data_IF_517119510831
#
_entry.id   IF_517119510831
#
_cell.length_a   1.000
_cell.length_b   1.000
_cell.length_c   1.000
_cell.angle_alpha   90.00
_cell.angle_beta   90.00
_cell.angle_gamma   90.00
#
_symmetry.space_group_name_H-M   'P 1'
#
loop_
_entity.id
_entity.type
_entity.pdbx_description
1 polymer ?
#
# COMPACT_ATOMS: atom_id res chain seq x y z
N UNK A 1 -18.20 28.10 -10.67
CA UNK A 1 -17.62 27.52 -11.54
C UNK A 1 -16.45 26.22 -11.00
N UNK A 2 -15.33 26.84 -10.55
CA UNK A 2 -14.39 25.98 -10.02
C UNK A 2 -14.75 25.21 -9.32
N UNK A 3 -15.15 25.67 -8.05
CA UNK A 3 -15.48 24.24 -7.08
C UNK A 3 -15.56 23.07 -7.35
N UNK A 4 -16.72 22.85 -8.22
CA UNK A 4 -17.29 21.45 -8.73
C UNK A 4 -16.30 20.35 -9.72
N UNK A 5 -15.32 21.46 -10.09
CA UNK A 5 -14.64 20.30 -11.31
C UNK A 5 -13.41 19.55 -10.64
N UNK A 6 -13.23 19.92 -9.51
CA UNK A 6 -12.64 18.38 -8.31
C UNK A 6 -13.42 17.20 -8.49
N UNK A 7 -14.37 17.56 -7.91
CA UNK A 7 -15.01 16.22 -7.45
C UNK A 7 -15.24 15.10 -8.77
N UNK A 8 -16.12 15.93 -9.64
CA UNK A 8 -16.50 15.70 -11.26
C UNK A 8 -15.28 15.00 -11.35
N UNK A 9 -13.99 15.75 -11.57
CA UNK A 9 -12.72 14.78 -12.25
C UNK A 9 -12.74 14.00 -11.44
N UNK A 10 -12.62 13.80 -10.22
CA UNK A 10 -12.23 12.33 -9.18
C UNK A 10 -13.66 11.12 -9.26
N UNK A 11 -14.95 11.59 -9.74
CA UNK A 11 -15.65 10.54 -9.76
C UNK A 11 -15.47 9.99 -11.27
N UNK A 12 -15.46 10.83 -12.45
CA UNK A 12 -15.06 9.99 -13.84
C UNK A 12 -13.77 9.30 -13.68
N UNK A 13 -12.85 9.82 -13.09
CA UNK A 13 -11.68 9.24 -13.38
C UNK A 13 -11.59 7.80 -12.52
N UNK A 14 -11.98 8.14 -11.75
CA UNK A 14 -12.31 6.48 -10.15
C UNK A 14 -13.45 5.43 -11.04
N UNK A 15 -14.63 6.23 -11.88
CA UNK A 15 -15.54 4.87 -12.62
C UNK A 15 -14.74 4.54 -13.61
N UNK A 16 -14.27 5.24 -14.58
CA UNK A 16 -13.47 4.70 -15.44
C UNK A 16 -12.27 4.01 -15.58
N UNK A 17 -11.65 3.89 -14.48
CA UNK A 17 -10.32 3.30 -13.75
C UNK A 17 -11.49 1.80 -13.15
N UNK A 18 -12.17 2.14 -12.52
CA UNK A 18 -13.35 0.93 -11.66
C UNK A 18 -13.47 0.17 -13.15
N UNK A 19 -14.12 0.55 -13.62
CA UNK A 19 -14.41 0.09 -14.95
C UNK A 19 -13.69 -0.93 -15.46
N UNK A 20 -12.32 -0.59 -15.74
CA UNK A 20 -11.31 -0.99 -16.43
C UNK A 20 -10.88 -2.18 -15.73
N UNK A 21 -10.71 -1.79 -14.38
CA UNK A 21 -9.92 -3.02 -13.72
C UNK A 21 -11.32 -4.53 -13.77
N UNK A 22 -12.49 -4.01 -13.68
CA UNK A 22 -13.49 -4.67 -13.65
C UNK A 22 -13.48 -5.47 -14.59
N UNK A 23 -13.04 -5.05 -16.15
CA UNK A 23 -12.89 -5.57 -17.28
C UNK A 23 -11.62 -6.92 -17.30
N UNK A 24 -10.60 -6.14 -16.83
CA UNK A 24 -9.40 -6.52 -16.32
C UNK A 24 -9.76 -8.07 -15.52
N UNK A 25 -10.72 -7.99 -14.39
CA UNK A 25 -11.02 -9.04 -13.44
C UNK A 25 -11.53 -9.93 -14.15
N UNK A 26 -12.67 -10.04 -14.93
CA UNK A 26 -13.85 -10.33 -15.52
C UNK A 26 -12.92 -11.99 -16.63
N UNK A 27 -11.51 -11.35 -17.17
CA UNK A 27 -11.18 -12.17 -17.87
C UNK A 27 -10.07 -13.06 -17.06
N UNK A 28 -10.01 -12.93 -15.87
CA UNK A 28 -9.33 -14.52 -15.11
C UNK A 28 -10.40 -14.34 -14.38
N UNK A 29 -11.77 -14.85 -14.75
CA UNK A 29 -12.64 -15.63 -13.42
C UNK A 29 -12.11 -17.27 -13.45
N UNK A 30 -12.54 -17.73 -12.23
CA UNK A 30 -12.09 -18.87 -12.23
C UNK A 30 -13.77 -19.66 -12.53
N UNK A 31 -14.32 -19.23 -12.35
CA UNK A 31 -15.52 -19.75 -12.62
C UNK A 31 -16.90 -18.53 -12.64
N UNK A 32 -18.14 -18.53 -12.86
CA UNK A 32 -18.76 -17.84 -13.05
C UNK A 32 -19.07 -16.45 -11.94
N UNK A 33 -18.97 -15.36 -11.97
CA UNK A 33 -19.01 -14.67 -10.85
C UNK A 33 -17.54 -14.46 -9.58
N UNK A 34 -16.82 -15.79 -9.89
CA UNK A 34 -15.89 -15.20 -8.36
C UNK A 34 -14.56 -15.48 -9.59
N UNK A 35 -13.65 -14.24 -9.48
CA UNK A 35 -12.61 -13.76 -9.73
C UNK A 35 -11.66 -14.29 -9.02
N UNK A 36 -9.97 -14.54 -9.59
CA UNK A 36 -9.13 -15.17 -8.83
C UNK A 36 -8.82 -13.85 -8.06
N UNK A 37 -8.85 -12.62 -8.54
CA UNK A 37 -8.65 -11.38 -7.83
C UNK A 37 -9.21 -10.14 -8.17
N UNK A 38 -9.73 -9.74 -7.65
CA UNK A 38 -10.68 -8.69 -7.68
C UNK A 38 -10.02 -6.92 -7.06
N UNK A 39 -9.47 -6.72 -8.31
CA UNK A 39 -8.28 -5.39 -7.84
C UNK A 39 -9.85 -4.30 -7.27
N UNK A 40 -10.82 -4.02 -8.35
CA UNK A 40 -12.18 -2.98 -8.16
C UNK A 40 -12.49 -2.33 -6.70
N UNK A 41 -11.95 -3.37 -6.03
CA UNK A 41 -12.36 -2.96 -4.60
C UNK A 41 -11.88 -2.56 -3.35
N UNK A 42 -9.86 -2.73 -3.62
CA UNK A 42 -9.03 -1.88 -3.18
C UNK A 42 -8.72 -0.03 -3.88
N UNK A 43 -9.39 -0.69 -5.09
CA UNK A 43 -9.52 1.06 -5.70
C UNK A 43 -11.13 1.99 -5.15
N UNK A 44 -11.25 0.85 -4.92
CA UNK A 44 -12.96 1.75 -3.67
C UNK A 44 -12.31 2.03 -2.71
N UNK A 45 -11.58 1.36 -1.86
CA UNK A 45 -11.32 1.61 -0.78
C UNK A 45 -10.19 2.67 -0.87
N UNK A 46 -8.75 2.79 -1.65
CA UNK A 46 -7.96 3.77 -1.93
C UNK A 46 -8.77 5.29 -2.07
N UNK A 47 -9.99 5.35 -2.66
CA UNK A 47 -10.82 6.64 -2.81
C UNK A 47 -11.45 7.13 -1.52
N UNK A 48 -12.45 6.20 -0.91
CA UNK A 48 -12.48 6.67 0.83
C UNK A 48 -11.52 6.91 1.17
N UNK A 49 -10.47 6.54 1.29
CA UNK A 49 -9.51 6.36 2.36
C UNK A 49 -8.92 8.04 1.92
N UNK A 50 -8.48 8.16 1.04
CA UNK A 50 -7.49 9.41 0.04
C UNK A 50 -8.79 10.67 -0.11
N UNK A 51 -9.73 10.41 -0.55
CA UNK A 51 -10.78 11.10 -0.80
C UNK A 51 -11.72 11.34 0.07
N UNK A 52 -11.95 10.70 1.15
CA UNK A 52 -13.00 10.85 2.51
C UNK A 52 -14.52 10.32 1.55
N UNK A 53 -15.00 10.22 3.07
CA UNK A 53 -16.68 9.05 2.90
C UNK A 53 -17.63 9.75 1.81
N UNK A 54 -17.39 11.59 1.59
CA UNK A 54 -18.39 11.77 0.67
C UNK A 54 -18.25 11.18 -0.63
N UNK A 55 -17.27 10.68 -1.28
CA UNK A 55 -17.36 9.76 -2.56
C UNK A 55 -18.36 8.51 -2.45
N UNK A 56 -18.57 7.54 -1.32
CA UNK A 56 -19.36 6.11 -0.78
C UNK A 56 -20.38 6.29 -2.10
N UNK A 57 -21.66 7.33 -2.28
CA UNK A 57 -22.53 7.06 -3.04
C UNK A 57 -22.08 6.65 -4.46
N UNK A 58 -20.81 6.93 -4.88
CA UNK A 58 -20.00 6.20 -6.35
C UNK A 58 -20.15 4.70 -6.10
N UNK A 59 -19.85 4.49 -5.18
CA UNK A 59 -19.94 2.98 -4.90
C UNK A 59 -21.07 2.10 -5.15
N UNK A 60 -22.33 2.48 -5.14
CA UNK A 60 -23.65 2.14 -5.69
C UNK A 60 -23.80 2.19 -7.06
N UNK A 61 -22.66 2.49 -7.81
CA UNK A 61 -22.87 2.70 -9.25
C UNK A 61 -21.87 1.47 -9.71
N UNK A 62 -21.03 1.03 -9.00
CA UNK A 62 -20.01 0.03 -9.59
C UNK A 62 -20.58 -1.56 -9.89
N UNK A 63 -21.46 -2.20 -8.75
CA UNK A 63 -22.15 -3.29 -9.38
C UNK A 63 -22.99 -3.07 -10.54
N UNK A 64 -24.43 -2.25 -10.73
CA UNK A 64 -24.91 -1.62 -11.59
C UNK A 64 -23.93 -1.28 -12.73
N UNK A 65 -22.83 -0.84 -12.98
CA UNK A 65 -21.63 -1.10 -13.94
C UNK A 65 -21.34 -2.51 -14.37
N UNK A 66 -20.74 -2.68 -13.53
CA UNK A 66 -20.12 -4.25 -13.71
C UNK A 66 -21.52 -4.93 -14.36
N UNK A 67 -23.05 -4.96 -13.85
CA UNK A 67 -24.20 -5.85 -14.42
C UNK A 67 -24.13 -5.30 -16.50
N UNK A 68 -24.23 -4.13 -16.09
CA UNK A 68 -24.32 -3.70 -17.64
C UNK A 68 -22.63 -4.29 -18.79
N UNK A 69 -22.05 -4.32 -18.50
CA UNK A 69 -20.99 -4.53 -18.99
C UNK A 69 -20.50 -6.26 -19.03
N UNK A 70 -20.48 -6.80 -17.67
CA UNK A 70 -20.03 -8.28 -17.61
C UNK A 70 -21.10 -9.62 -17.38
N UNK A 71 -22.19 -9.18 -16.97
CA UNK A 71 -23.19 -9.77 -16.11
C UNK A 71 -23.50 -10.57 -17.42
N UNK A 72 -24.02 -11.55 -17.01
CA UNK A 72 -24.79 -12.89 -17.43
C UNK A 72 -26.28 -12.72 -17.33
N UNK A 73 -26.73 -13.05 -18.06
CA UNK A 73 -28.95 -12.59 -18.13
C UNK A 73 -29.23 -13.25 -17.13
N UNK A 74 -28.77 -14.52 -16.29
CA UNK A 74 -29.27 -14.69 -15.10
C UNK A 74 -29.32 -14.29 -13.94
N UNK A 75 -28.30 -13.18 -13.81
CA UNK A 75 -28.63 -12.31 -12.78
C UNK A 75 -30.01 -11.15 -12.64
N UNK A 76 -30.78 -11.52 -11.61
CA UNK A 76 -31.71 -9.98 -11.67
C UNK A 76 -31.43 -8.92 -11.21
N UNK A 77 -31.88 -7.94 -12.04
CA UNK A 77 -31.42 -6.66 -11.21
C UNK A 77 -31.40 -5.86 -10.21
N UNK A 78 -32.41 -6.74 -9.35
CA UNK A 78 -32.83 -6.51 -8.07
C UNK A 78 -31.59 -6.98 -7.26
N UNK A 79 -31.25 -8.93 -7.41
CA UNK A 79 -29.94 -8.56 -7.02
C UNK A 79 -29.13 -7.97 -7.31
N UNK A 80 -28.46 -7.44 -8.58
CA UNK A 80 -27.56 -6.86 -8.58
C UNK A 80 -27.27 -4.86 -7.58
N UNK A 81 -28.22 -4.66 -7.39
CA UNK A 81 -28.63 -3.32 -6.71
C UNK A 81 -28.73 -3.56 -5.55
N UNK A 82 -29.21 -4.69 -4.58
CA UNK A 82 -28.89 -5.48 -3.61
C UNK A 82 -27.15 -5.53 -3.03
N UNK A 83 -26.75 -6.50 -4.08
CA UNK A 83 -25.30 -6.11 -3.93
C UNK A 83 -24.74 -5.02 -3.77
N UNK A 84 -25.09 -3.94 -4.77
CA UNK A 84 -24.28 -2.39 -4.92
C UNK A 84 -24.45 -1.95 -3.36
N UNK A 85 -25.64 -1.97 -3.19
CA UNK A 85 -25.93 -1.06 -1.70
C UNK A 85 -25.48 -1.89 -0.65
N UNK A 86 -25.53 -3.24 -0.42
CA UNK A 86 -24.47 -4.09 0.46
C UNK A 86 -22.91 -3.60 0.43
N UNK A 87 -22.61 -3.79 -0.74
CA UNK A 87 -20.97 -3.64 -0.86
C UNK A 87 -20.11 -1.82 -0.21
N UNK A 88 -21.42 -1.17 -1.01
CA UNK A 88 -21.36 0.55 -0.43
C UNK A 88 -21.24 0.39 0.91
N UNK A 89 -22.52 0.09 1.49
CA UNK A 89 -22.45 0.38 3.07
C UNK A 89 -21.36 -0.52 4.19
N UNK A 90 -21.10 -1.39 3.64
CA UNK A 90 -19.86 -2.35 4.36
C UNK A 90 -18.82 -1.67 4.19
N UNK A 91 -18.61 -1.36 2.87
CA UNK A 91 -16.86 -0.45 2.80
C UNK A 91 -17.24 0.78 3.35
N UNK A 92 -18.34 1.41 3.09
CA UNK A 92 -17.75 2.75 3.60
C UNK A 92 -18.42 2.82 5.65
N UNK A 93 -19.23 1.63 6.04
CA UNK A 93 -19.08 1.44 7.05
C UNK A 93 -17.34 1.17 7.85
N UNK A 94 -16.71 0.46 7.00
CA UNK A 94 -15.30 -0.23 7.33
C UNK A 94 -14.33 1.45 7.30
N UNK A 95 -14.48 2.03 6.31
CA UNK A 95 -13.82 3.37 6.16
C UNK A 95 -13.89 4.08 6.95
N UNK A 96 -15.11 4.37 7.32
CA UNK A 96 -15.70 5.33 8.92
C UNK A 96 -14.95 5.12 10.03
N UNK A 97 -15.18 3.25 10.28
CA UNK A 97 -14.35 3.09 11.14
C UNK A 97 -12.96 3.55 11.27
N UNK A 98 -12.56 3.07 10.59
CA UNK A 98 -10.83 3.58 10.31
C UNK A 98 -10.75 4.63 10.39
N UNK A 99 -11.34 5.76 9.65
CA UNK A 99 -11.13 6.91 9.87
C UNK A 99 -11.52 7.97 11.18
N UNK A 100 -12.51 7.15 11.65
CA UNK A 100 -13.57 8.49 12.54
C UNK A 100 -13.22 7.82 13.88
N UNK A 101 -13.08 6.78 13.93
CA UNK A 101 -13.35 5.82 15.20
C UNK A 101 -11.54 5.21 15.37
N UNK A 102 -11.12 4.50 14.88
CA UNK A 102 -9.98 4.40 15.09
C UNK A 102 -8.61 5.47 14.38
N UNK A 103 -9.32 6.23 13.82
CA UNK A 103 -8.59 7.04 13.21
C UNK A 103 -6.92 7.01 12.75
N UNK A 104 -6.74 6.14 11.82
CA UNK A 104 -5.67 5.57 11.18
C UNK A 104 -5.42 6.41 10.12
N UNK A 105 -4.44 7.04 10.38
CA UNK A 105 -3.44 7.75 9.54
C UNK A 105 -3.98 6.81 7.99
N UNK A 106 -4.42 7.43 7.05
CA UNK A 106 -4.53 6.54 5.70
C UNK A 106 -3.07 6.51 4.97
N UNK A 107 -2.20 7.10 5.13
CA UNK A 107 -0.84 7.17 4.69
C UNK A 107 0.05 5.79 5.07
N UNK A 108 -0.56 4.86 6.20
CA UNK A 108 0.07 3.74 6.70
C UNK A 108 1.77 3.94 7.24
N UNK A 109 1.69 5.34 7.84
CA UNK A 109 2.90 5.29 8.14
C UNK A 109 3.53 4.29 9.12
N UNK A 110 2.93 3.65 10.28
CA UNK A 110 3.06 2.49 11.37
C UNK A 110 2.08 1.36 11.00
N UNK A 111 2.80 0.35 12.11
CA UNK A 111 2.32 -0.33 12.12
C UNK A 111 0.90 -0.73 12.56
N UNK A 112 0.43 -0.21 13.50
CA UNK A 112 -0.72 -0.32 14.01
C UNK A 112 -2.16 0.45 13.10
N UNK A 113 -1.38 1.12 12.26
CA UNK A 113 -2.57 1.53 10.63
C UNK A 113 -2.56 0.74 9.88
N UNK A 114 -1.32 0.12 9.41
CA UNK A 114 -1.06 -1.13 8.50
C UNK A 114 -2.36 -2.37 9.34
N UNK A 115 -1.82 -2.78 10.47
CA UNK A 115 -2.81 -3.60 11.27
C UNK A 115 -3.98 -3.64 10.65
N UNK A 116 -4.75 -2.52 11.16
CA UNK A 116 -6.22 -2.09 11.18
C UNK A 116 -6.41 -2.03 9.85
N UNK A 117 -5.84 -1.80 9.07
CA UNK A 117 -6.24 -1.95 7.70
C UNK A 117 -6.68 -2.77 7.12
N UNK A 118 -5.48 -3.73 7.45
CA UNK A 118 -5.22 -5.45 6.85
C UNK A 118 -6.53 -5.72 7.81
N UNK A 119 -6.80 -5.92 8.57
CA UNK A 119 -7.76 -6.81 9.54
C UNK A 119 -9.16 -6.39 9.42
N UNK A 120 -9.44 -4.87 8.78
CA UNK A 120 -11.08 -4.78 8.85
C UNK A 120 -10.94 -4.19 6.97
N UNK A 121 -10.08 -4.03 6.93
CA UNK A 121 -10.34 -3.59 5.39
C UNK A 121 -10.45 -4.21 4.61
N UNK A 122 -8.83 -5.23 4.34
CA UNK A 122 -8.65 -6.45 3.33
C UNK A 122 -9.06 -7.59 3.96
N UNK A 123 -9.23 -7.68 5.10
CA UNK A 123 -9.74 -9.38 5.78
C UNK A 123 -11.81 -9.38 6.01
N UNK A 124 -11.91 -8.33 6.80
CA UNK A 124 -13.20 -8.39 7.51
C UNK A 124 -14.51 -7.61 6.69
N UNK A 125 -14.34 -6.51 6.26
CA UNK A 125 -15.17 -5.88 5.40
C UNK A 125 -15.28 -7.10 3.76
N UNK A 126 -14.48 -7.30 3.04
CA UNK A 126 -14.17 -8.47 2.41
C UNK A 126 -15.32 -9.64 2.39
N UNK A 127 -15.04 -10.06 4.10
CA UNK A 127 -15.61 -11.35 4.28
C UNK A 127 -17.04 -10.72 4.45
N UNK A 128 -17.30 -10.33 5.54
CA UNK A 128 -19.19 -9.46 5.46
C UNK A 128 -19.49 -9.95 4.47
N UNK A 129 -18.79 -8.72 3.11
CA UNK A 129 -19.58 -8.76 1.87
C UNK A 129 -19.98 -10.15 1.52
N UNK A 130 -18.84 -11.02 1.20
CA UNK A 130 -18.93 -12.43 0.43
C UNK A 130 -19.79 -13.37 1.16
N UNK A 131 -20.27 -13.00 2.93
CA UNK A 131 -20.62 -13.83 3.32
C UNK A 131 -22.38 -13.99 2.71
N UNK A 132 -22.79 -12.23 2.68
CA UNK A 132 -24.18 -12.16 2.73
C UNK A 132 -23.91 -12.25 0.95
N UNK A 133 -23.39 -11.72 0.27
CA UNK A 133 -23.48 -11.50 -1.45
C UNK A 133 -23.76 -13.89 -1.62
N UNK A 134 -22.99 -14.56 -1.12
CA UNK A 134 -23.20 -16.21 -1.39
C UNK A 134 -24.23 -16.46 -0.39
N UNK A 135 -25.07 -15.84 1.16
CA UNK A 135 -25.93 -16.37 0.92
C UNK A 135 -27.30 -15.69 0.39
N UNK A 136 -27.28 -14.38 -0.29
CA UNK A 136 -28.37 -13.79 -1.25
C UNK A 136 -28.30 -14.62 -2.57
N UNK A 137 -26.96 -15.42 -3.14
CA UNK A 137 -27.09 -16.49 -4.29
C UNK A 137 -27.40 -17.36 -3.56
N UNK A 138 -27.12 -18.01 -2.74
CA UNK A 138 -27.62 -19.18 -2.17
C UNK A 138 -29.21 -19.08 -2.29
N UNK A 139 -29.85 -18.05 -2.03
CA UNK A 139 -31.20 -18.03 -1.97
C UNK A 139 -32.31 -17.92 -2.69
N UNK A 140 -31.44 -17.12 -3.72
CA UNK A 140 -31.46 -17.23 -5.08
C UNK A 140 -31.69 -17.94 -5.88
N UNK A 141 -31.17 -19.43 -5.33
CA UNK A 141 -31.20 -20.36 -6.46
C UNK A 141 -29.99 -20.68 -7.05
N UNK A 142 -28.89 -19.35 -7.29
CA UNK A 142 -28.13 -19.09 -8.10
C UNK A 142 -26.63 -20.05 -7.76
N UNK A 143 -26.74 -20.52 -6.61
CA UNK A 143 -25.44 -21.11 -6.02
C UNK A 143 -26.12 -22.17 -5.19
N UNK A 144 -25.74 -23.57 -5.31
CA UNK A 144 -26.22 -24.71 -4.12
C UNK A 144 -26.07 -24.79 -2.96
N UNK A 145 -26.75 -24.73 -1.61
CA UNK A 145 -25.88 -25.04 -0.34
C UNK A 145 -25.04 -25.55 0.04
N UNK A 146 -24.70 -26.81 -0.72
CA UNK A 146 -23.26 -27.77 -0.72
C UNK A 146 -22.25 -26.61 -0.84
N UNK A 147 -22.07 -26.33 -1.62
CA UNK A 147 -21.00 -24.68 -2.24
C UNK A 147 -21.05 -24.07 -1.61
N UNK A 148 -21.68 -23.23 -0.40
CA UNK A 148 -21.71 -21.90 0.07
C UNK A 148 -20.41 -21.81 0.61
N UNK A 149 -19.64 -22.64 1.50
CA UNK A 149 -18.83 -22.68 2.32
C UNK A 149 -17.52 -22.33 0.79
N UNK A 150 -17.32 -22.88 0.08
CA UNK A 150 -16.33 -22.72 -0.92
C UNK A 150 -16.71 -21.47 -1.60
N UNK A 151 -17.82 -20.70 -2.06
CA UNK A 151 -18.59 -20.16 -2.45
C UNK A 151 -17.88 -18.46 -1.55
N UNK A 152 -18.50 -18.68 -0.32
CA UNK A 152 -17.93 -17.58 0.61
C UNK A 152 -16.44 -17.23 0.89
N UNK A 153 -15.62 -18.68 0.96
CA UNK A 153 -14.26 -18.41 0.92
C UNK A 153 -13.49 -17.63 -0.54
N UNK A 154 -14.20 -18.87 -1.87
CA UNK A 154 -13.75 -17.77 -3.27
C UNK A 154 -13.78 -16.38 -3.52
N UNK A 155 -15.15 -15.70 -3.00
CA UNK A 155 -15.75 -14.44 -2.89
C UNK A 155 -14.75 -13.55 -2.22
N UNK A 156 -14.72 -14.31 -0.64
CA UNK A 156 -13.60 -13.28 -0.04
C UNK A 156 -12.28 -13.33 -0.68
N UNK A 157 -11.71 -14.14 -0.70
CA UNK A 157 -10.29 -14.20 -1.16
C UNK A 157 -10.16 -13.12 -1.72
N UNK A 158 -10.73 -13.55 -3.14
CA UNK A 158 -10.17 -12.41 -4.48
C UNK A 158 -10.94 -10.74 -4.25
N UNK A 159 -11.83 -10.50 -3.38
CA UNK A 159 -12.14 -8.90 -2.92
C UNK A 159 -10.79 -8.91 -1.63
N UNK A 160 -10.29 -9.63 -0.65
CA UNK A 160 -9.37 -9.62 0.40
C UNK A 160 -8.23 -9.23 -0.29
N UNK A 161 -7.86 -10.50 -1.15
CA UNK A 161 -6.73 -9.92 -2.26
C UNK A 161 -6.74 -8.67 -2.70
N UNK A 162 -7.81 -8.22 -3.47
CA UNK A 162 -8.00 -7.08 -4.42
C UNK A 162 -7.49 -5.52 -3.76
N UNK A 163 -7.86 -5.31 -2.36
CA UNK A 163 -7.99 -4.50 -1.19
C UNK A 163 -6.63 -4.52 -0.54
N UNK A 164 -6.25 -6.02 -0.01
CA UNK A 164 -4.58 -5.83 0.42
C UNK A 164 -3.66 -5.68 -0.47
N UNK A 165 -4.11 -5.82 -1.68
CA UNK A 165 -2.85 -5.44 -2.93
C UNK A 165 -2.89 -3.78 -3.46
N UNK A 166 -4.11 -3.70 -4.44
CA UNK A 166 -4.29 -2.43 -4.85
C UNK A 166 -4.19 -0.88 -3.76
N UNK A 167 -5.45 -1.53 -2.73
CA UNK A 167 -5.24 0.09 -1.39
C UNK A 167 -3.81 0.57 -1.29
N UNK A 168 -2.89 -0.57 -0.45
CA UNK A 168 -1.44 0.03 -0.06
C UNK A 168 -0.40 0.76 -1.33
N UNK A 169 -0.71 -0.07 -2.46
CA UNK A 169 0.09 0.22 -2.99
C UNK A 169 -0.56 1.77 -3.69
N UNK A 170 -1.44 2.19 -3.66
CA UNK A 170 -2.09 3.45 -4.10
C UNK A 170 -2.23 4.09 -2.85
N UNK A 171 -2.13 4.17 -1.63
CA UNK A 171 -1.79 4.97 -0.52
C UNK A 171 -1.14 4.92 -0.56
N UNK A 172 0.17 4.22 -0.77
CA UNK A 172 1.45 4.59 -0.58
C UNK A 172 2.12 5.67 -1.86
N UNK A 173 1.53 5.40 -2.84
CA UNK A 173 1.40 6.25 -3.37
C UNK A 173 1.24 7.37 -3.78
N UNK A 174 0.03 7.58 -3.69
CA UNK A 174 -0.76 8.74 -2.82
C UNK A 174 0.37 9.70 -2.30
N UNK A 175 1.62 9.40 -1.32
CA UNK A 175 2.41 10.40 -0.55
C UNK A 175 3.13 10.92 -1.26
N UNK A 176 3.17 10.43 -2.22
CA UNK A 176 3.66 11.57 -3.01
C UNK A 176 3.51 12.76 -3.95
N UNK A 177 2.19 13.22 -3.63
CA UNK A 177 0.94 13.73 -4.24
C UNK A 177 0.61 14.90 -3.19
N UNK A 178 1.84 15.96 -2.42
CA UNK A 178 0.78 16.50 -1.30
C UNK A 178 -0.12 17.49 -1.00
N UNK A 179 -0.57 17.68 -2.80
CA UNK A 179 -2.25 18.47 -2.83
C UNK A 179 -3.29 17.60 -2.04
N UNK A 180 -3.34 16.03 -1.91
CA UNK A 180 -4.14 15.29 -2.02
C UNK A 180 -4.14 15.21 -0.21
N UNK A 181 -3.24 15.47 0.72
CA UNK A 181 -3.13 15.70 1.99
C UNK A 181 -2.93 17.10 2.55
N UNK A 182 -3.03 18.17 1.79
CA UNK A 182 -2.94 19.37 2.62
C UNK A 182 -4.20 19.82 3.34
N UNK A 183 -5.02 19.20 3.15
CA UNK A 183 -6.51 19.96 3.55
C UNK A 183 -6.67 18.87 5.24
N UNK A 184 -5.33 17.88 5.29
CA UNK A 184 -5.41 17.17 6.69
C UNK A 184 -4.45 16.78 7.33
N UNK A 185 -4.45 17.53 8.90
CA UNK A 185 -4.05 17.18 9.70
C UNK A 185 -3.19 15.64 9.89
N UNK A 186 -1.79 15.74 9.82
CA UNK A 186 -1.42 14.19 10.18
C UNK A 186 -1.86 13.63 11.72
N UNK A 187 -2.87 12.77 11.74
CA UNK A 187 -3.31 12.47 12.74
C UNK A 187 -2.39 11.54 13.75
N UNK A 188 -1.57 11.43 12.98
CA UNK A 188 -0.51 10.94 14.34
C UNK A 188 0.76 11.55 13.31
N UNK A 189 1.60 13.17 14.02
CA UNK A 189 2.64 13.32 13.94
C UNK A 189 3.65 12.61 14.89
N UNK A 190 4.46 11.88 15.11
CA UNK A 190 5.36 11.54 15.51
C UNK A 190 5.97 12.85 15.39
N UNK A 191 6.60 13.91 16.34
CA UNK A 191 6.85 15.17 16.35
C UNK A 191 7.09 16.01 15.08
N UNK A 192 6.91 16.93 15.33
CA UNK A 192 7.40 17.91 14.10
C UNK A 192 8.66 18.27 14.12
N UNK A 193 9.70 17.08 13.77
CA UNK A 193 10.86 18.11 13.49
C UNK A 193 10.77 18.93 12.95
N UNK A 194 11.57 20.02 13.53
CA UNK A 194 11.64 20.99 13.36
C UNK A 194 12.29 20.57 11.99
N UNK A 195 11.46 22.01 10.97
CA UNK A 195 12.18 22.04 9.69
C UNK A 195 13.54 22.26 9.66
N UNK A 196 14.07 20.98 9.48
CA UNK A 196 15.59 21.19 9.48
C UNK A 196 16.41 22.37 8.38
N UNK A 197 16.77 22.96 9.07
CA UNK A 197 17.43 24.24 8.52
C UNK A 197 18.03 23.82 6.70
N UNK A 198 17.28 24.10 5.61
CA UNK A 198 17.68 24.27 4.23
C UNK A 198 19.38 24.27 4.23
N UNK A 199 19.75 23.03 4.55
CA UNK A 199 21.07 23.33 3.43
C UNK A 199 21.25 23.60 1.99
N UNK A 200 20.35 24.07 1.16
CA UNK A 200 20.51 24.33 0.26
C UNK A 200 21.13 26.03 -0.57
N UNK A 201 21.52 27.13 0.47
CA UNK A 201 21.79 27.81 0.57
C UNK A 201 23.46 28.36 0.49
N UNK A 202 24.05 27.09 0.63
CA UNK A 202 25.51 27.35 0.95
C UNK A 202 25.77 27.37 -1.07
N UNK A 203 27.11 28.35 -0.90
CA UNK A 203 27.56 28.24 -2.10
C UNK A 203 28.21 26.23 -2.65
N UNK A 204 27.80 26.24 -3.64
CA UNK A 204 28.39 24.99 -3.78
C UNK A 204 29.74 25.34 -5.25
N UNK A 205 31.11 25.71 -4.59
CA UNK A 205 31.97 26.23 -5.58
C UNK A 205 33.04 24.71 -4.95
N UNK A 206 32.69 23.60 -4.79
CA UNK A 206 34.27 22.61 -4.61
C UNK A 206 33.26 21.23 -5.24
N UNK A 207 33.47 20.79 -6.81
CA UNK A 207 33.20 19.39 -7.21
C UNK A 207 34.23 18.44 -6.82
N UNK A 208 33.35 17.67 -5.61
CA UNK A 208 34.37 16.78 -4.67
C UNK A 208 34.20 15.73 -5.83
N UNK A 209 35.20 14.39 -5.13
CA UNK A 209 35.29 13.26 -4.95
C UNK A 209 33.77 12.42 -4.78
N UNK A 210 32.99 13.15 -4.02
CA UNK A 210 31.88 12.51 -3.28
C UNK A 210 30.54 12.30 -4.86
N UNK A 211 30.93 13.05 -6.01
CA UNK A 211 30.03 12.61 -6.99
C UNK A 211 30.17 11.15 -7.46
N UNK A 212 31.39 10.86 -7.41
CA UNK A 212 31.89 9.09 -7.55
C UNK A 212 31.00 8.31 -6.62
N UNK A 213 30.90 8.46 -5.50
CA UNK A 213 30.52 7.89 -4.42
C UNK A 213 29.10 7.80 -4.52
N UNK A 214 28.67 9.17 -5.00
CA UNK A 214 27.13 9.60 -4.85
C UNK A 214 26.43 8.54 -6.34
N UNK A 215 27.32 8.65 -7.34
CA UNK A 215 26.96 8.17 -8.57
C UNK A 215 26.89 6.33 -8.31
N UNK A 216 28.12 6.00 -7.54
CA UNK A 216 28.39 4.32 -7.00
C UNK A 216 27.21 4.07 -6.30
N UNK A 217 26.65 4.83 -5.39
CA UNK A 217 25.62 4.60 -4.60
C UNK A 217 24.31 4.60 -5.23
N UNK A 218 24.10 5.07 -6.39
CA UNK A 218 22.56 4.97 -7.36
C UNK A 218 23.35 4.37 -7.71
N UNK A 219 24.13 3.45 -8.60
CA UNK A 219 24.10 2.53 -8.95
C UNK A 219 24.53 1.20 -8.38
N UNK A 220 24.34 0.86 -7.17
CA UNK A 220 24.16 0.23 -6.08
C UNK A 220 22.97 -0.31 -5.85
N UNK A 221 22.29 0.74 -5.37
CA UNK A 221 20.79 0.87 -5.07
C UNK A 221 20.21 0.93 -6.58
N UNK A 222 20.53 0.85 -7.51
CA UNK A 222 19.58 0.18 -8.29
C UNK A 222 19.87 -0.79 -9.29
N UNK A 223 21.15 -1.58 -9.04
CA UNK A 223 21.72 -2.77 -9.25
C UNK A 223 20.77 -3.97 -8.19
N UNK A 224 20.71 -3.21 -6.97
CA UNK A 224 19.89 -3.82 -5.71
C UNK A 224 18.40 -4.38 -6.38
N UNK A 225 17.42 -3.23 -6.80
CA UNK A 225 16.24 -2.78 -7.31
C UNK A 225 16.07 -3.85 -8.51
N UNK A 226 17.15 -3.81 -9.27
CA UNK A 226 16.91 -5.12 -10.92
C UNK A 226 16.93 -6.19 -10.09
N UNK A 227 18.16 -6.59 -9.33
CA UNK A 227 18.16 -7.81 -8.65
C UNK A 227 16.74 -8.35 -7.52
N UNK A 228 16.41 -7.81 -7.15
CA UNK A 228 14.92 -7.78 -6.54
C UNK A 228 14.14 -7.83 -7.17
N UNK A 229 13.55 -7.42 -8.03
CA UNK A 229 12.72 -7.31 -9.09
C UNK A 229 12.92 -8.20 -10.17
N UNK A 230 14.28 -8.96 -10.81
CA UNK A 230 14.24 -10.47 -11.31
C UNK A 230 13.77 -11.20 -10.78
N UNK A 231 14.71 -11.60 -8.90
CA UNK A 231 14.12 -12.35 -8.03
C UNK A 231 13.25 -13.11 -7.97
N UNK A 232 12.47 -12.03 -7.89
CA UNK A 232 10.54 -11.73 -7.55
C UNK A 232 9.94 -12.61 -8.74
N UNK A 233 10.30 -12.05 -10.03
CA UNK A 233 9.89 -12.51 -11.18
C UNK A 233 9.98 -14.05 -11.33
N UNK A 234 11.26 -14.26 -11.20
CA UNK A 234 11.45 -15.77 -11.68
C UNK A 234 10.92 -16.55 -10.35
N UNK A 235 11.12 -16.40 -9.18
CA UNK A 235 10.09 -17.01 -8.53
C UNK A 235 9.15 -16.89 -8.16
N UNK A 236 8.06 -15.76 -8.69
CA UNK A 236 6.77 -16.16 -9.18
C UNK A 236 6.24 -16.89 -10.92
N UNK A 237 6.98 -16.83 -11.07
CA UNK A 237 7.40 -17.40 -12.51
C UNK A 237 7.48 -19.31 -12.14
N UNK A 238 8.52 -19.23 -11.84
CA UNK A 238 8.75 -20.89 -10.85
C UNK A 238 7.87 -21.54 -10.01
N UNK A 239 6.74 -20.61 -9.62
CA UNK A 239 5.95 -21.19 -8.62
C UNK A 239 4.64 -21.21 -9.71
N UNK A 240 4.26 -20.36 -10.28
CA UNK A 240 2.97 -20.40 -11.04
C UNK A 240 2.75 -20.45 -12.27
N UNK A 241 3.91 -20.04 -13.24
CA UNK A 241 4.40 -20.28 -14.86
C UNK A 241 4.69 -21.36 -15.38
N UNK A 242 4.68 -22.69 -14.48
CA UNK A 242 5.22 -24.07 -15.14
C UNK A 242 4.18 -24.82 -14.44
N UNK A 243 3.93 -26.13 -14.86
CA UNK A 243 3.52 -27.49 -14.38
C UNK A 243 4.32 -27.66 -12.72
N UNK A 244 3.84 -28.35 -11.89
CA UNK A 244 4.82 -28.20 -11.31
C UNK A 244 6.27 -29.29 -11.26
N UNK A 245 7.53 -28.46 -10.94
CA UNK A 245 8.81 -29.01 -11.21
C UNK A 245 8.80 -30.66 -10.42
N UNK A 246 8.53 -31.76 -10.60
CA UNK A 246 8.60 -32.94 -9.92
C UNK A 246 7.44 -32.68 -8.65
N UNK A 247 5.88 -31.88 -9.33
CA UNK A 247 5.05 -32.37 -8.17
C UNK A 247 5.33 -31.69 -6.99
N UNK A 248 6.58 -30.91 -6.72
CA UNK A 248 6.81 -29.93 -5.76
C UNK A 248 5.83 -28.53 -6.22
N UNK A 249 5.50 -28.06 -4.23
CA UNK A 249 4.90 -26.66 -4.07
C UNK A 249 6.16 -25.80 -4.35
N UNK A 250 6.48 -24.87 -5.11
CA UNK A 250 7.00 -23.77 -5.30
C UNK A 250 7.14 -22.68 -4.77
N UNK A 251 5.55 -22.32 -4.49
CA UNK A 251 4.24 -21.22 -3.73
C UNK A 251 4.99 -20.58 -2.76
N UNK A 252 5.88 -21.47 -1.88
CA UNK A 252 6.95 -20.65 -0.82
C UNK A 252 8.31 -19.65 -1.37
N UNK A 253 8.66 -20.02 -2.24
CA UNK A 253 10.00 -19.75 -2.94
C UNK A 253 9.62 -17.73 -3.03
N UNK A 254 8.45 -17.44 -3.55
CA UNK A 254 8.33 -16.34 -3.55
C UNK A 254 8.14 -15.40 -2.30
N UNK A 255 8.31 -16.21 -1.34
CA UNK A 255 8.68 -15.55 -0.23
C UNK A 255 9.87 -14.74 0.41
N UNK A 256 10.99 -15.70 -0.21
CA UNK A 256 12.43 -15.00 -0.24
C UNK A 256 12.66 -13.41 -0.32
N UNK A 257 12.30 -12.95 -2.08
CA UNK A 257 12.16 -12.11 -2.12
C UNK A 257 11.34 -10.72 -1.81
N UNK A 258 10.44 -11.49 -1.52
CA UNK A 258 9.87 -10.47 -0.30
C UNK A 258 10.30 -10.03 0.91
N UNK A 259 10.63 -10.96 1.51
CA UNK A 259 11.60 -10.85 2.47
C UNK A 259 12.97 -9.62 2.34
N UNK A 260 13.34 -10.12 1.97
CA UNK A 260 14.47 -9.23 1.12
C UNK A 260 13.93 -8.03 0.41
N UNK A 261 12.97 -7.60 -0.10
CA UNK A 261 12.36 -5.97 -0.02
C UNK A 261 11.82 -5.87 1.01
N UNK A 262 11.58 -6.84 1.87
CA UNK A 262 10.79 -5.82 2.93
C UNK A 262 11.98 -4.98 3.89
N UNK A 263 12.63 -5.92 4.23
CA UNK A 263 14.05 -5.73 5.08
C UNK A 263 14.59 -4.34 4.58
N UNK A 264 14.55 -4.06 3.30
CA UNK A 264 15.49 -2.96 2.89
C UNK A 264 14.90 -1.83 1.79
N UNK A 265 13.66 -2.11 2.21
CA UNK A 265 12.44 -1.11 1.58
C UNK A 265 11.32 -0.72 2.55
N UNK A 266 11.05 -2.02 3.17
CA UNK A 266 10.19 -1.53 4.20
C UNK A 266 8.46 -1.43 3.26
N UNK A 267 7.71 -1.09 4.17
CA UNK A 267 6.24 -1.13 3.30
C UNK A 267 6.21 -0.65 2.09
N UNK A 268 6.57 0.69 1.53
CA UNK A 268 6.62 1.16 0.09
C UNK A 268 6.90 0.20 -0.91
N UNK A 269 7.69 -0.55 -0.63
CA UNK A 269 8.73 -1.14 -1.59
C UNK A 269 7.84 -2.81 -1.55
N UNK A 270 7.27 -3.06 -0.68
CA UNK A 270 6.71 -4.44 -0.64
C UNK A 270 5.24 -4.34 -0.98
N UNK A 271 4.68 -2.63 -0.76
CA UNK A 271 3.46 -2.78 -1.33
C UNK A 271 3.05 -2.89 -2.89
N UNK A 272 4.43 -2.41 -3.44
CA UNK A 272 4.73 -2.45 -4.92
C UNK A 272 5.01 -4.20 -5.20
N UNK A 273 5.85 -4.73 -4.40
CA UNK A 273 6.49 -5.95 -4.52
C UNK A 273 4.97 -6.86 -4.68
N UNK A 274 4.31 -6.91 -3.90
CA UNK A 274 3.03 -7.90 -3.69
C UNK A 274 2.01 -7.40 -4.72
N UNK A 275 1.74 -6.44 -5.43
CA UNK A 275 1.30 -6.14 -6.33
C UNK A 275 1.52 -6.49 -7.51
N UNK A 276 2.82 -6.37 -8.26
CA UNK A 276 3.81 -7.22 -8.83
C UNK A 276 3.12 -8.89 -9.13
N UNK A 277 4.00 -9.18 -7.60
CA UNK A 277 3.81 -10.45 -7.91
C UNK A 277 2.20 -11.41 -8.06
N UNK A 278 0.99 -10.68 -7.35
CA UNK A 278 -0.33 -10.94 -7.52
C UNK A 278 -0.44 -10.93 -9.22
N UNK A 279 -0.27 -9.78 -9.29
CA UNK A 279 -0.44 -9.47 -10.79
C UNK A 279 -0.11 -10.77 -11.71
N UNK A 280 1.34 -10.94 -11.78
CA UNK A 280 1.79 -11.61 -12.34
C UNK A 280 1.80 -13.02 -12.03
N UNK A 281 0.98 -13.74 -11.40
CA UNK A 281 0.57 -15.07 -10.84
C UNK A 281 -0.35 -14.93 -11.49
N UNK A 282 -1.58 -14.24 -11.07
CA UNK A 282 -2.89 -14.32 -11.75
C UNK A 282 -2.66 -14.49 -13.19
N UNK A 283 -1.58 -13.57 -14.30
CA UNK A 283 -1.45 -13.54 -15.78
C UNK A 283 -1.09 -14.76 -16.10
N UNK A 284 -0.22 -15.62 -15.47
CA UNK A 284 0.63 -16.70 -15.75
C UNK A 284 -0.42 -17.97 -15.63
N UNK A 285 -1.58 -18.11 -14.55
CA UNK A 285 -2.21 -18.78 -14.02
C UNK A 285 -3.22 -18.79 -15.39
N UNK A 286 -3.69 -17.84 -16.38
CA UNK A 286 -3.94 -17.22 -17.23
C UNK A 286 -5.74 -17.92 -17.15
N UNK A 287 -6.02 -18.69 -18.57
CA UNK A 287 -7.76 -19.09 -18.46
C UNK A 287 -7.54 -20.65 -18.63
N UNK A 288 -6.36 -21.37 -17.83
CA UNK A 288 -6.27 -22.89 -18.11
C UNK A 288 -7.53 -23.06 -16.72
N UNK A 289 -8.17 -24.13 -16.98
CA UNK A 289 -8.58 -24.61 -15.81
C UNK A 289 -7.93 -24.77 -14.65
N UNK A 290 -7.77 -23.90 -13.28
CA UNK A 290 -7.13 -24.30 -12.52
C UNK A 290 -7.80 -25.33 -11.72
N UNK A 291 -6.94 -26.46 -11.54
CA UNK A 291 -7.25 -27.30 -10.80
C UNK A 291 -8.04 -26.92 -9.07
N UNK A 292 -7.10 -25.98 -8.81
CA UNK A 292 -7.63 -25.43 -7.18
C UNK A 292 -7.37 -24.13 -7.29
N UNK A 293 -8.36 -23.60 -8.16
CA UNK A 293 -8.32 -22.14 -7.46
C UNK A 293 -8.30 -21.68 -6.06
N UNK A 294 -9.32 -21.99 -5.17
CA UNK A 294 -8.94 -21.44 -3.55
C UNK A 294 -7.84 -21.66 -3.57
N UNK A 295 -6.84 -22.54 -3.57
CA UNK A 295 -5.84 -22.44 -3.05
C UNK A 295 -4.90 -21.29 -3.72
N UNK A 296 -4.84 -21.36 -4.86
CA UNK A 296 -4.08 -19.93 -5.29
C UNK A 296 -4.44 -18.70 -4.74
N UNK A 297 -6.03 -18.53 -4.96
CA UNK A 297 -6.19 -17.65 -3.73
C UNK A 297 -5.89 -17.53 -2.39
N UNK A 298 -6.07 -18.35 -1.61
CA UNK A 298 -5.51 -18.25 0.05
C UNK A 298 -4.19 -18.11 -0.08
N UNK A 299 -3.15 -19.00 -0.92
CA UNK A 299 -1.83 -18.76 -1.40
C UNK A 299 -1.80 -17.08 -1.55
N UNK A 300 -1.98 -16.30 -2.33
CA UNK A 300 -1.83 -15.04 -2.74
C UNK A 300 -2.31 -13.88 -1.64
N UNK A 301 -3.68 -14.64 -0.82
CA UNK A 301 -3.85 -13.80 0.35
C UNK A 301 -3.12 -13.86 1.21
N UNK A 302 -2.51 -14.82 1.31
CA UNK A 302 -0.92 -15.19 2.72
C UNK A 302 -0.24 -14.37 2.21
N UNK A 303 0.29 -14.59 1.06
CA UNK A 303 1.35 -13.41 0.93
C UNK A 303 1.20 -12.13 1.07
N UNK A 304 0.02 -12.05 0.50
CA UNK A 304 -0.23 -10.31 0.47
C UNK A 304 -0.10 -9.63 2.28
N UNK A 305 -0.62 -10.30 2.96
CA UNK A 305 -0.95 -10.00 4.13
C UNK A 305 0.30 -10.22 4.76
N UNK A 306 1.17 -11.63 4.68
CA UNK A 306 2.63 -11.67 5.73
C UNK A 306 3.70 -10.53 5.19
N UNK A 307 3.13 -10.01 3.81
CA UNK A 307 4.33 -9.20 2.96
C UNK A 307 3.93 -7.78 3.23
N UNK A 308 2.87 -7.39 3.76
CA UNK A 308 2.34 -6.20 4.14
C UNK A 308 2.51 -5.86 5.50
N UNK A 309 2.70 -7.31 6.67
CA UNK A 309 2.74 -6.78 7.78
C UNK A 309 4.43 -6.64 7.57
N UNK A 310 5.21 -7.70 7.57
CA UNK A 310 6.36 -7.34 7.60
C UNK A 310 7.13 -6.12 7.27
N UNK A 311 6.45 -5.72 5.97
CA UNK A 311 6.78 -4.17 5.45
C UNK A 311 6.71 -3.47 6.47
N UNK A 312 5.45 -3.30 7.22
CA UNK A 312 4.80 -2.43 7.69
C UNK A 312 5.63 -2.40 9.52
N UNK A 313 6.16 -4.23 9.63
CA UNK A 313 6.88 -4.16 11.24
C UNK A 313 8.49 -3.49 10.75
N UNK A 314 9.01 -4.23 10.02
CA UNK A 314 10.33 -2.69 9.39
C UNK A 314 10.35 -1.70 9.21
N UNK A 315 9.24 -0.63 9.06
CA UNK A 315 9.00 0.70 8.36
C UNK A 315 9.16 1.13 9.73
N UNK A 316 7.97 0.46 10.84
CA UNK A 316 7.87 0.91 12.39
C UNK A 316 8.99 0.86 12.80
N UNK A 317 10.11 -0.36 12.71
CA UNK A 317 11.36 -0.14 13.39
C UNK A 317 12.11 0.64 13.32
N UNK A 318 12.16 1.13 11.56
CA UNK A 318 13.27 1.99 11.47
C UNK A 318 12.78 3.41 11.60
N UNK A 319 11.45 3.52 12.26
CA UNK A 319 11.01 5.11 12.58
C UNK A 319 10.95 5.06 14.18
N UNK A 320 11.33 3.75 14.91
CA UNK A 320 11.83 4.26 15.96
C UNK A 320 13.35 4.66 16.43
N UNK A 321 13.91 3.53 15.68
CA UNK A 321 15.28 3.68 15.60
C UNK A 321 15.98 5.56 15.45
N UNK A 322 15.09 6.02 14.02
CA UNK A 322 15.22 7.26 13.60
C UNK A 322 14.82 8.34 15.00
N UNK A 323 13.77 7.89 15.65
CA UNK A 323 13.19 8.79 16.93
C UNK A 323 13.98 8.38 17.84
N UNK A 324 14.50 7.40 18.25
CA UNK A 324 15.68 7.13 19.49
C UNK A 324 16.86 8.00 19.25
N UNK A 325 17.54 7.98 17.55
CA UNK A 325 18.70 8.36 17.33
C UNK A 325 18.66 9.98 17.75
N UNK A 326 17.42 10.74 17.03
CA UNK A 326 16.84 12.15 17.12
C UNK A 326 16.57 12.85 18.73
N UNK A 327 16.27 11.46 19.62
CA UNK A 327 16.23 12.17 20.64
C UNK A 327 17.51 12.08 21.60
N UNK A 328 18.64 11.48 21.76
CA UNK A 328 19.35 11.05 22.09
C UNK A 328 20.35 12.11 21.59
N UNK A 329 20.10 13.03 20.57
CA UNK A 329 21.01 14.05 19.87
C UNK A 329 20.81 15.26 19.92
N UNK A 330 19.24 15.65 20.47
CA UNK A 330 18.65 16.84 20.97
C UNK A 330 18.28 16.67 22.38
N UNK A 331 18.41 18.36 22.89
CA UNK A 331 17.84 18.55 24.32
C UNK A 331 16.21 18.17 24.44
N UNK A 332 15.28 17.51 24.97
CA UNK A 332 14.39 17.59 25.12
C UNK A 332 13.08 18.49 25.62
N UNK A 333 14.11 19.84 26.47
CA UNK A 333 13.07 20.74 26.45
C UNK A 333 13.25 22.08 25.84
N UNK A 334 14.61 22.44 24.57
CA UNK A 334 14.63 23.18 24.06
C UNK A 334 14.76 22.81 22.26
N UNK A 335 14.49 21.27 22.56
CA UNK A 335 14.87 20.98 21.12
C UNK A 335 16.06 21.26 19.67
N UNK A 336 17.04 21.53 20.71
CA UNK A 336 18.79 22.11 20.22
C UNK A 336 19.24 21.08 19.99
N UNK A 337 20.36 21.18 19.19
CA UNK A 337 21.51 19.97 20.06
C UNK A 337 22.19 19.29 20.76
N UNK A 338 22.18 18.57 21.11
CA UNK A 338 23.11 18.59 22.54
C UNK A 338 24.32 19.22 22.27
N UNK A 339 25.45 18.55 23.21
CA UNK A 339 26.66 18.77 23.10
C UNK A 339 27.32 17.85 22.45
N UNK A 340 26.87 16.59 22.14
CA UNK A 340 27.58 15.36 21.84
C UNK A 340 27.33 15.70 20.33
N UNK A 341 26.06 16.32 19.70
CA UNK A 341 25.95 16.79 18.27
C UNK A 341 26.54 18.05 17.51
N UNK A 342 26.67 18.68 18.97
CA UNK A 342 27.25 20.00 18.41
C UNK A 342 28.80 19.97 18.34
N UNK A 343 29.83 19.35 18.95
CA UNK A 343 30.76 18.60 19.12
C UNK A 343 31.36 18.13 17.26
N UNK A 344 30.61 17.02 16.96
CA UNK A 344 30.97 16.43 15.60
C UNK A 344 30.33 17.26 14.73
N UNK A 345 29.00 18.40 14.97
CA UNK A 345 29.31 19.17 13.68
C UNK A 345 30.66 20.32 13.72
N UNK A 346 31.40 20.59 14.96
CA UNK A 346 32.41 21.83 15.00
C UNK A 346 33.63 20.74 14.43
N UNK A 347 33.64 19.65 14.61
CA UNK A 347 34.81 18.82 14.51
C UNK A 347 34.53 18.36 12.60
N UNK A 348 33.05 17.97 12.34
CA UNK A 348 33.25 18.58 10.82
C UNK A 348 33.37 19.70 10.18
N UNK A 349 33.15 20.55 10.38
CA UNK A 349 33.70 22.35 9.92
C UNK A 349 34.88 22.55 10.28
N UNK A 350 35.62 21.66 11.16
CA UNK A 350 37.21 22.03 11.02
C UNK A 350 38.00 21.23 10.31
N UNK A 351 37.42 20.14 9.82
CA UNK A 351 38.12 18.93 8.84
C UNK A 351 37.82 19.47 7.72
N UNK A 352 36.78 20.13 7.16
CA UNK A 352 36.41 21.20 5.93
C UNK A 352 36.88 22.34 5.65
N UNK A 353 37.52 22.86 6.96
CA UNK A 353 38.50 24.25 6.58
C UNK A 353 39.82 24.05 6.23
N UNK A 354 40.12 22.93 7.26
CA UNK A 354 41.49 21.95 6.62
C UNK A 354 41.60 21.69 5.02
N UNK A 355 40.28 21.13 4.86
CA UNK A 355 40.81 21.06 3.36
C UNK A 355 40.51 21.95 2.12
N UNK A 356 40.15 23.02 2.64
CA UNK A 356 39.40 24.03 1.79
C UNK A 356 40.25 25.63 2.01
N UNK A 357 40.78 25.72 1.97
CA UNK A 357 41.36 27.31 2.53
C UNK A 357 40.25 28.65 2.17
N UNK A 358 39.25 28.38 1.36
CA UNK A 358 38.16 29.30 1.58
C UNK A 358 36.95 29.34 2.49
N UNK A 359 37.21 27.52 3.10
CA UNK A 359 36.13 27.57 3.94
C UNK A 359 36.62 27.99 5.24
N UNK A 360 35.91 28.80 6.18
CA UNK A 360 35.67 29.99 7.21
C UNK A 360 34.41 28.98 8.16
N UNK A 361 34.58 28.95 9.36
CA UNK A 361 33.14 28.95 10.46
C UNK A 361 33.76 29.20 11.59
N UNK A 362 32.64 29.76 12.59
CA UNK A 362 32.63 30.41 13.46
C UNK A 362 31.98 29.84 14.61
N UNK A 363 32.40 29.31 15.79
CA UNK A 363 31.48 29.24 17.11
C UNK A 363 31.29 30.29 17.75
N UNK A 364 29.88 30.67 18.47
CA UNK A 364 29.78 31.58 19.34
C UNK A 364 28.81 31.08 20.51
N UNK A 365 29.56 31.60 21.42
CA UNK A 365 29.26 30.78 22.53
C UNK A 365 28.39 32.31 23.29
N UNK A 366 27.21 31.90 23.67
CA UNK A 366 26.36 32.70 24.53
C UNK A 366 25.99 32.49 26.09
N UNK A 367 26.03 33.25 26.78
CA UNK A 367 25.88 32.60 28.59
C UNK A 367 24.42 34.27 28.54
N UNK A 368 23.73 33.69 29.28
CA UNK A 368 22.44 34.86 30.06
C UNK A 368 23.57 34.93 31.62
N UNK A 369 23.79 36.37 31.87
CA UNK A 369 24.43 37.09 32.89
C UNK A 369 23.00 37.12 33.94
N UNK A 370 23.22 36.70 35.23
CA UNK A 370 22.37 37.07 36.26
C UNK A 370 21.28 35.52 36.33
N UNK A 371 21.17 34.68 35.54
CA UNK A 371 20.01 33.58 35.76
C UNK A 371 20.21 32.83 36.83
#
# INVERSE_FOLDING_TARGET
MRRWRGPLIVSVVYLGLWLGLDVIASVFQARQEVSLWYPPTGLSFALLLVFGLRYAPLLLLTDPLHGLVVSSPEVSWVSVWLSGVLSTVVYTAVAWLLLRRLRIDPRLPGQRDVAWFLGLAAVAGPLVVAVAQVLQYTLTGLLPWGEWFRGVLGFWSGRATGVGVLAPALLVASRRVPVLWRDRPALSSPLRIGRGYDHSSWPDRARPRWLGRLAARVLDQRLELVGQATLLLATVYLAYGEPAVGGLDLAYLVYVPLIWIAVRGGLPRVAFAVLVANAVAVALVGRDVVESPLRLQLGLVTLTLAGLTLGALVTGRQASIAAAEHAAAHDSLTGLADRVLLMDRVDAAAHRAERSPDARFAVLYCDLDGF
#
